data_IF_507830417908
#
_entry.id   IF_507830417908
#
_cell.length_a   1.000
_cell.length_b   1.000
_cell.length_c   1.000
_cell.angle_alpha   90.00
_cell.angle_beta   90.00
_cell.angle_gamma   90.00
#
_symmetry.space_group_name_H-M   'P 1'
#
loop_
_entity.id
_entity.type
_entity.pdbx_description
1 polymer ?
#
# COMPACT_ATOMS: atom_id res chain seq x y z
N UNK A 1 12.73 -46.87 25.54
CA UNK A 1 12.29 -45.75 25.32
C UNK A 1 12.54 -44.78 24.53
N UNK A 2 11.78 -44.63 23.64
CA UNK A 2 11.77 -43.83 22.07
C UNK A 2 11.35 -42.76 22.48
N UNK A 3 10.80 -41.44 22.74
CA UNK A 3 10.01 -40.81 22.43
C UNK A 3 10.91 -39.14 22.33
N UNK A 4 11.59 -39.24 21.09
CA UNK A 4 12.02 -37.85 20.57
C UNK A 4 10.75 -37.80 19.20
N UNK A 5 9.96 -37.28 19.85
CA UNK A 5 8.79 -36.69 19.36
C UNK A 5 9.51 -35.51 18.28
N UNK A 6 9.58 -35.66 17.37
CA UNK A 6 10.33 -34.42 15.96
C UNK A 6 8.91 -33.55 15.68
N UNK A 7 9.11 -32.47 16.53
CA UNK A 7 7.71 -31.72 16.19
C UNK A 7 7.93 -30.92 15.20
N UNK A 8 7.36 -31.70 13.94
CA UNK A 8 7.39 -30.76 12.40
C UNK A 8 7.33 -30.05 12.29
N UNK A 9 8.17 -28.69 12.39
CA UNK A 9 7.55 -27.69 12.74
C UNK A 9 6.98 -27.32 11.14
N UNK A 10 5.52 -27.05 11.19
CA UNK A 10 4.66 -27.10 9.67
C UNK A 10 5.65 -25.80 8.72
N UNK A 11 6.17 -26.07 7.86
CA UNK A 11 6.57 -24.86 7.42
C UNK A 11 5.36 -23.88 6.55
N UNK A 12 5.32 -22.57 6.71
CA UNK A 12 4.05 -21.75 6.68
C UNK A 12 4.91 -21.39 4.87
N UNK A 13 4.18 -21.60 3.83
CA UNK A 13 4.75 -21.61 2.43
C UNK A 13 3.95 -20.47 2.00
N UNK A 14 2.57 -20.38 2.64
CA UNK A 14 1.65 -19.24 2.05
C UNK A 14 0.69 -18.04 3.27
N UNK A 15 0.72 -16.95 2.82
CA UNK A 15 0.41 -15.91 4.08
C UNK A 15 -0.79 -16.45 4.29
N UNK A 16 -1.96 -16.91 3.72
CA UNK A 16 -3.31 -17.60 3.89
C UNK A 16 -2.96 -19.06 4.87
N UNK A 17 -2.08 -19.88 5.02
CA UNK A 17 -2.10 -20.75 6.41
C UNK A 17 -1.14 -19.85 7.17
N UNK A 18 -1.10 -19.01 7.43
CA UNK A 18 -0.25 -18.38 8.38
C UNK A 18 -0.94 -18.25 10.02
N UNK A 19 -0.77 -18.97 11.12
CA UNK A 19 -1.56 -19.38 12.43
C UNK A 19 -1.65 -17.92 13.05
N UNK A 20 -1.06 -16.81 12.35
CA UNK A 20 -1.58 -15.32 12.81
C UNK A 20 -1.74 -14.36 11.79
N UNK A 21 -2.25 -14.89 10.87
CA UNK A 21 -2.79 -14.18 9.79
C UNK A 21 -3.65 -12.80 9.66
N UNK A 22 -4.60 -13.14 10.75
CA UNK A 22 -5.28 -11.92 10.95
C UNK A 22 -4.41 -10.40 11.63
N UNK A 23 -3.37 -10.96 12.88
CA UNK A 23 -2.30 -10.01 13.43
C UNK A 23 -1.92 -9.22 12.30
N UNK A 24 -1.10 -10.66 11.10
CA UNK A 24 -0.34 -9.40 10.07
C UNK A 24 -1.15 -9.01 9.18
N UNK A 25 -2.76 -9.13 8.69
CA UNK A 25 -3.25 -8.51 7.76
C UNK A 25 -3.86 -7.54 8.40
N UNK A 26 -4.03 -7.33 9.82
CA UNK A 26 -4.58 -5.92 10.74
C UNK A 26 -3.33 -4.99 10.67
N UNK A 27 -2.39 -5.56 10.74
CA UNK A 27 -0.85 -4.40 11.22
C UNK A 27 -1.25 -3.90 9.59
N UNK A 28 -0.58 -4.55 8.15
CA UNK A 28 -0.18 -4.57 7.10
C UNK A 28 -1.62 -3.69 6.66
N UNK A 29 -3.01 -3.54 6.97
CA UNK A 29 -4.12 -2.57 6.48
C UNK A 29 -4.02 -1.41 7.40
N UNK A 30 -3.13 -1.52 8.49
CA UNK A 30 -3.40 0.13 9.40
C UNK A 30 -2.45 0.98 9.06
N UNK A 31 -0.72 0.38 8.18
CA UNK A 31 0.07 1.20 8.09
C UNK A 31 -0.38 2.59 7.12
N UNK A 32 -1.20 2.34 5.90
CA UNK A 32 -1.58 4.05 5.53
C UNK A 32 -2.31 4.70 6.33
N UNK A 33 -2.94 4.30 7.44
CA UNK A 33 -3.51 4.80 8.49
C UNK A 33 -3.09 5.54 9.84
N UNK A 34 -1.42 5.33 9.90
CA UNK A 34 -0.86 5.96 10.93
C UNK A 34 -0.50 7.35 10.65
N UNK A 35 -1.34 8.13 11.71
CA UNK A 35 -1.25 9.76 11.40
C UNK A 35 0.47 10.17 11.97
N UNK A 36 0.30 11.55 11.64
CA UNK A 36 1.79 12.45 11.96
C UNK A 36 1.62 12.54 13.60
N UNK A 37 0.21 12.24 14.17
CA UNK A 37 -0.15 12.20 15.60
C UNK A 37 0.73 11.07 16.61
N UNK A 38 0.50 9.94 15.21
CA UNK A 38 0.81 8.45 15.73
C UNK A 38 2.76 8.34 15.99
N UNK A 39 3.45 9.28 14.73
CA UNK A 39 4.33 9.08 14.80
C UNK A 39 5.25 8.85 15.65
N UNK A 40 5.38 9.99 16.96
CA UNK A 40 6.09 10.52 18.07
C UNK A 40 5.65 9.72 18.72
N UNK A 41 4.20 9.13 19.00
CA UNK A 41 3.95 8.01 20.25
C UNK A 41 5.13 6.50 20.33
N UNK A 42 4.77 6.28 18.79
CA UNK A 42 5.65 5.19 18.46
C UNK A 42 6.92 5.46 18.41
N UNK A 43 7.36 6.33 17.99
CA UNK A 43 8.82 6.59 18.51
C UNK A 43 9.59 6.92 19.85
N UNK A 44 8.60 7.58 20.66
CA UNK A 44 9.08 7.65 22.14
C UNK A 44 8.52 6.34 23.00
N UNK A 45 7.77 5.11 22.09
CA UNK A 45 7.31 3.93 22.83
C UNK A 45 8.82 2.76 22.43
N UNK A 46 9.68 3.17 21.45
CA UNK A 46 10.19 2.29 20.44
C UNK A 46 11.72 2.34 21.69
N UNK A 47 11.86 1.04 22.03
CA UNK A 47 13.48 1.29 22.92
C UNK A 47 14.21 -0.05 22.29
N UNK A 48 15.38 0.34 22.45
CA UNK A 48 16.80 -1.02 21.96
C UNK A 48 17.17 -0.99 23.07
N UNK A 49 16.79 -2.47 23.64
CA UNK A 49 17.51 -2.86 24.77
C UNK A 49 18.23 -4.59 23.91
N UNK A 50 19.18 -5.13 24.81
CA UNK A 50 19.77 -6.20 24.33
C UNK A 50 18.97 -7.82 24.00
N UNK A 51 17.73 -7.53 24.97
CA UNK A 51 16.78 -8.78 24.80
C UNK A 51 15.81 -8.47 23.88
N UNK A 52 15.61 -7.41 23.29
CA UNK A 52 14.87 -6.92 21.95
C UNK A 52 15.78 -7.11 20.65
N UNK A 53 16.80 -6.71 21.19
CA UNK A 53 18.04 -7.22 19.86
C UNK A 53 17.78 -8.65 19.56
N UNK A 54 18.10 -9.51 20.54
CA UNK A 54 18.27 -10.88 20.02
C UNK A 54 16.56 -11.55 19.70
N UNK A 55 15.15 -11.01 20.05
CA UNK A 55 14.29 -11.17 19.86
C UNK A 55 13.76 -10.76 18.43
N UNK A 56 14.62 -9.41 17.83
CA UNK A 56 14.43 -9.38 16.94
C UNK A 56 15.29 -10.38 15.72
N UNK A 57 16.71 -10.32 16.09
CA UNK A 57 17.33 -11.49 15.25
C UNK A 57 16.21 -13.00 14.88
N UNK A 58 15.71 -12.84 16.22
CA UNK A 58 14.72 -14.51 15.72
C UNK A 58 13.69 -14.09 14.84
N UNK A 59 13.61 -13.10 14.89
CA UNK A 59 11.91 -12.96 14.16
C UNK A 59 12.33 -12.44 12.37
N UNK A 60 13.67 -11.89 12.36
CA UNK A 60 14.44 -11.75 11.18
C UNK A 60 15.20 -12.66 10.72
N UNK A 61 15.00 -13.82 11.71
CA UNK A 61 16.27 -14.86 11.17
C UNK A 61 15.40 -15.74 9.73
N UNK A 62 16.57 -16.34 9.46
CA UNK A 62 15.85 -18.13 8.49
C UNK A 62 14.66 -18.84 8.26
N UNK A 63 14.32 -18.80 10.08
CA UNK A 63 13.27 -19.99 10.60
C UNK A 63 12.59 -19.10 11.14
N UNK A 64 12.52 -17.78 10.23
CA UNK A 64 10.80 -17.34 10.54
C UNK A 64 9.68 -17.24 9.14
N UNK A 65 8.96 -17.64 9.02
CA UNK A 65 7.64 -18.00 8.57
C UNK A 65 7.70 -16.37 7.29
N UNK A 66 7.65 -17.18 5.92
CA UNK A 66 7.81 -15.34 4.99
C UNK A 66 8.50 -14.63 5.35
N UNK A 67 9.50 -15.16 5.23
CA UNK A 67 10.81 -13.65 5.87
C UNK A 67 10.63 -12.94 4.44
N UNK A 68 11.05 -13.18 3.35
CA UNK A 68 10.51 -12.40 1.67
C UNK A 68 9.66 -11.58 1.70
N UNK A 69 8.17 -12.04 2.49
CA UNK A 69 7.03 -11.00 2.77
C UNK A 69 7.26 -10.17 3.68
N UNK A 70 7.94 -10.23 4.62
CA UNK A 70 8.10 -9.33 5.79
C UNK A 70 9.28 -8.40 5.46
N UNK A 71 10.10 -8.69 4.46
CA UNK A 71 11.48 -7.78 3.77
C UNK A 71 10.64 -7.25 2.63
N UNK A 72 9.34 -7.57 1.80
CA UNK A 72 8.64 -6.47 1.05
C UNK A 72 7.94 -5.65 1.88
N UNK A 73 7.38 -5.96 3.15
CA UNK A 73 6.38 -5.40 3.55
C UNK A 73 6.98 -3.90 4.52
N UNK A 74 8.41 -3.85 4.97
CA UNK A 74 9.74 -2.75 5.25
C UNK A 74 9.79 -2.33 3.98
N UNK A 75 9.93 -2.81 2.64
CA UNK A 75 9.86 -1.87 1.30
C UNK A 75 8.96 -1.32 1.31
N UNK A 76 7.76 -1.87 1.08
CA UNK A 76 6.48 -0.87 1.40
C UNK A 76 6.13 0.36 2.07
N UNK A 77 6.48 -0.36 3.44
CA UNK A 77 6.61 1.41 4.50
C UNK A 77 7.51 2.02 4.64
N UNK A 78 8.90 1.58 3.89
CA UNK A 78 9.75 2.44 3.31
C UNK A 78 9.25 3.77 2.39
N UNK A 79 8.28 3.49 1.74
CA UNK A 79 7.92 3.82 0.32
C UNK A 79 6.99 4.82 1.16
N UNK A 80 5.77 4.29 1.99
CA UNK A 80 4.90 5.03 2.12
C UNK A 80 5.09 6.25 2.87
N UNK A 81 6.43 5.98 3.71
CA UNK A 81 6.77 7.16 4.19
C UNK A 81 7.88 7.70 3.69
N UNK A 82 8.03 7.70 2.61
CA UNK A 82 9.21 8.03 2.26
C UNK A 82 9.96 9.93 1.98
N UNK A 83 8.76 10.64 2.04
CA UNK A 83 9.01 12.00 2.67
C UNK A 83 9.07 12.22 3.54
N UNK A 84 8.58 11.44 4.78
CA UNK A 84 8.71 11.94 6.32
C UNK A 84 9.89 11.41 6.68
N UNK A 85 10.88 10.59 5.95
CA UNK A 85 12.00 10.03 6.61
C UNK A 85 13.00 11.28 5.50
N UNK A 86 13.17 11.63 4.68
CA UNK A 86 13.60 12.93 3.88
C UNK A 86 13.45 14.10 4.63
N UNK A 87 11.89 14.23 4.78
CA UNK A 87 11.77 15.54 5.77
C UNK A 87 11.87 16.99 4.89
N UNK A 88 12.05 17.06 3.71
CA UNK A 88 12.37 18.26 2.73
C UNK A 88 11.08 18.50 2.23
N UNK A 89 10.15 17.66 2.38
CA UNK A 89 8.43 18.49 1.40
C UNK A 89 7.94 19.17 2.47
N UNK A 90 6.98 20.35 2.49
CA UNK A 90 6.79 21.74 3.37
C UNK A 90 5.16 21.37 3.92
N UNK A 91 4.85 20.44 3.65
CA UNK A 91 3.47 19.46 4.37
C UNK A 91 4.06 18.29 5.52
N UNK A 92 5.45 18.16 5.71
CA UNK A 92 5.70 17.07 6.62
C UNK A 92 5.79 17.64 8.00
N UNK A 93 5.09 17.42 8.93
CA UNK A 93 5.13 17.80 10.05
C UNK A 93 5.90 17.58 11.00
N UNK A 94 6.36 15.96 10.46
CA UNK A 94 6.87 15.15 11.46
C UNK A 94 8.56 15.04 11.10
N UNK A 95 9.49 15.09 12.76
CA UNK A 95 11.03 15.07 12.39
C UNK A 95 11.77 14.13 11.95
N UNK A 96 12.69 14.09 10.87
CA UNK A 96 12.95 12.91 9.98
C UNK A 96 13.58 11.78 11.25
N UNK A 97 14.13 12.12 11.89
CA UNK A 97 14.37 11.40 12.99
C UNK A 97 13.32 10.80 14.00
N UNK A 98 12.55 11.47 14.56
CA UNK A 98 11.21 11.03 15.05
C UNK A 98 10.65 9.77 14.02
N UNK A 99 10.33 9.90 12.93
CA UNK A 99 9.59 8.91 11.93
C UNK A 99 10.75 7.70 11.56
N UNK A 100 12.04 7.95 11.54
CA UNK A 100 13.26 7.05 11.43
C UNK A 100 12.52 5.92 12.72
N UNK A 101 12.39 6.46 13.20
CA UNK A 101 11.93 5.64 14.65
C UNK A 101 11.21 5.43 14.96
N UNK A 102 9.98 6.20 14.72
CA UNK A 102 8.70 5.46 14.65
C UNK A 102 8.68 4.20 13.66
N UNK A 103 9.37 4.04 12.13
CA UNK A 103 9.43 2.75 11.66
C UNK A 103 9.60 2.08 12.00
N UNK A 104 11.14 2.11 12.91
CA UNK A 104 11.18 0.91 13.68
C UNK A 104 10.58 0.24 14.62
N UNK A 105 9.06 0.92 15.42
CA UNK A 105 8.21 0.17 16.13
C UNK A 105 7.83 -0.38 15.12
N UNK A 106 7.12 -0.09 13.90
CA UNK A 106 6.09 -0.48 12.97
C UNK A 106 6.95 -1.81 12.39
N UNK A 107 8.63 -1.91 12.01
CA UNK A 107 9.15 -2.86 11.26
C UNK A 107 9.31 -4.14 12.51
N UNK A 108 9.36 -4.14 13.74
CA UNK A 108 9.51 -4.96 14.73
C UNK A 108 8.01 -5.65 15.14
N UNK A 109 6.95 -4.63 15.00
CA UNK A 109 5.42 -4.79 15.16
C UNK A 109 5.00 -5.88 13.55
N UNK A 110 5.51 -6.05 12.50
CA UNK A 110 5.45 -6.48 11.21
C UNK A 110 5.92 -7.92 11.17
N UNK A 111 7.61 -7.47 12.05
CA UNK A 111 8.66 -8.90 12.35
C UNK A 111 7.38 -10.00 13.01
N UNK A 112 7.45 -9.01 14.23
CA UNK A 112 6.54 -10.24 15.53
C UNK A 112 5.39 -10.87 14.83
N UNK A 113 5.10 -10.13 14.25
CA UNK A 113 3.64 -10.96 13.50
C UNK A 113 3.36 -11.90 13.15
N UNK A 114 4.41 -11.89 12.04
CA UNK A 114 4.84 -13.14 10.47
C UNK A 114 5.64 -14.03 11.84
N UNK A 115 6.42 -13.55 12.76
CA UNK A 115 7.53 -14.67 13.18
C UNK A 115 6.82 -15.22 14.25
N UNK A 116 5.52 -15.01 14.57
CA UNK A 116 4.87 -15.52 15.68
C UNK A 116 4.90 -16.93 16.16
N UNK A 117 5.00 -17.45 15.28
CA UNK A 117 5.55 -19.35 15.81
C UNK A 117 6.90 -19.74 15.82
N UNK A 118 7.63 -18.61 15.60
CA UNK A 118 9.00 -18.62 15.90
C UNK A 118 9.55 -17.68 17.20
N UNK A 119 8.71 -17.14 17.66
CA UNK A 119 9.03 -16.12 18.94
C UNK A 119 8.52 -16.72 20.24
N UNK A 120 9.21 -16.39 21.32
CA UNK A 120 8.17 -16.89 22.49
C UNK A 120 7.51 -15.64 22.46
N UNK A 121 6.24 -16.37 23.92
CA UNK A 121 5.02 -15.50 24.02
C UNK A 121 5.36 -13.67 24.95
N UNK A 122 6.93 -13.85 24.95
CA UNK A 122 7.73 -12.63 26.01
C UNK A 122 8.01 -11.70 24.60
N UNK A 123 8.98 -12.49 23.39
CA UNK A 123 9.49 -11.81 23.00
C UNK A 123 8.54 -11.22 21.74
N UNK A 124 7.54 -12.08 21.65
CA UNK A 124 6.42 -11.32 20.64
C UNK A 124 5.52 -10.05 21.30
N UNK A 125 5.08 -10.35 22.96
CA UNK A 125 4.68 -9.61 23.27
C UNK A 125 5.67 -7.99 23.55
N UNK A 126 6.65 -7.88 23.53
CA UNK A 126 7.63 -6.83 23.82
C UNK A 126 8.00 -6.46 22.78
N UNK A 127 8.55 -6.88 21.34
CA UNK A 127 8.42 -6.75 20.10
C UNK A 127 7.03 -5.84 19.12
N UNK A 128 5.87 -6.51 19.68
CA UNK A 128 4.60 -5.38 19.28
C UNK A 128 4.09 -4.72 20.41
N UNK A 129 5.11 -4.33 21.57
CA UNK A 129 4.53 -3.32 22.34
C UNK A 129 3.96 -2.03 21.98
N UNK A 130 5.05 -1.57 21.22
CA UNK A 130 5.13 -0.25 20.93
C UNK A 130 3.83 -0.11 19.89
N UNK A 131 3.44 -1.08 18.81
CA UNK A 131 2.26 -0.98 18.41
C UNK A 131 0.64 -1.14 19.12
N UNK A 132 0.51 -1.97 19.91
CA UNK A 132 0.01 -2.45 21.02
C UNK A 132 -0.79 -0.77 21.54
N UNK A 133 0.16 0.03 22.03
CA UNK A 133 0.25 1.16 22.87
C UNK A 133 -0.89 1.97 22.08
N UNK A 134 -0.48 2.20 20.67
CA UNK A 134 -1.08 2.97 19.96
C UNK A 134 -2.81 2.75 19.20
N UNK A 135 -2.03 1.35 18.85
CA UNK A 135 -3.33 0.46 17.91
C UNK A 135 -4.08 -0.31 18.74
N UNK A 136 -4.14 -0.41 19.90
CA UNK A 136 -4.83 -1.24 20.67
C UNK A 136 -5.68 -2.58 20.50
N UNK A 137 -6.74 -2.27 19.71
CA UNK A 137 -7.64 -2.89 18.79
C UNK A 137 -7.05 -3.51 17.23
N UNK A 138 -6.67 -4.24 17.34
CA UNK A 138 -6.56 -4.87 15.47
C UNK A 138 -7.88 -4.98 14.78
N UNK A 139 -8.27 -3.85 13.64
CA UNK A 139 -8.97 -3.45 12.97
C UNK A 139 -8.54 -4.54 11.35
N UNK A 140 -9.42 -5.29 10.87
CA UNK A 140 -9.40 -5.62 9.33
C UNK A 140 -10.32 -5.13 8.78
N UNK A 141 -9.78 -3.76 8.88
CA UNK A 141 -10.91 -2.55 8.41
C UNK A 141 -10.26 -2.71 6.64
N UNK A 142 -10.51 -2.36 5.54
CA UNK A 142 -10.45 -2.23 4.28
C UNK A 142 -9.35 -0.85 4.39
N UNK A 143 -8.78 -0.55 3.32
CA UNK A 143 -8.07 0.49 3.55
C UNK A 143 -9.74 2.12 3.51
N UNK A 144 -9.10 3.04 3.81
CA UNK A 144 -10.18 3.84 3.75
C UNK A 144 -10.08 4.44 2.24
N UNK A 145 -10.49 4.59 0.87
CA UNK A 145 -10.17 4.81 -0.33
C UNK A 145 -11.17 6.13 -0.55
N UNK A 146 -11.45 6.56 0.99
CA UNK A 146 -12.25 7.98 0.31
C UNK A 146 -13.45 7.97 -0.19
N UNK A 147 -14.46 8.99 -0.78
CA UNK A 147 -15.62 9.07 -1.06
C UNK A 147 -15.88 8.09 -1.67
N UNK A 148 -15.10 7.62 -3.26
CA UNK A 148 -15.46 7.14 -3.90
C UNK A 148 -14.87 5.72 -4.47
N UNK A 149 -14.56 5.17 -2.34
CA UNK A 149 -13.77 3.80 -2.71
C UNK A 149 -14.17 2.46 -3.47
N UNK A 150 -15.19 2.70 -4.22
CA UNK A 150 -15.52 1.79 -4.93
C UNK A 150 -15.06 1.71 -6.51
N UNK A 151 -14.91 3.04 -6.80
CA UNK A 151 -14.41 4.09 -7.99
C UNK A 151 -12.78 3.40 -8.34
N UNK A 152 -12.69 4.11 -7.09
CA UNK A 152 -10.94 3.54 -6.80
C UNK A 152 -10.64 2.36 -7.08
N UNK A 153 -11.33 1.26 -6.31
CA UNK A 153 -10.96 -0.49 -6.91
C UNK A 153 -11.66 -0.62 -8.11
N UNK A 154 -12.33 -0.38 -8.62
CA UNK A 154 -12.75 -0.48 -10.03
C UNK A 154 -11.60 0.05 -11.10
N UNK A 155 -10.74 1.17 -10.85
CA UNK A 155 -9.55 1.54 -11.52
C UNK A 155 -8.78 0.36 -11.21
N UNK A 156 -8.07 0.54 -9.69
CA UNK A 156 -7.10 -0.49 -9.92
C UNK A 156 -7.14 -1.88 -10.62
N UNK A 157 -8.85 -2.52 -10.58
CA UNK A 157 -8.69 -3.91 -11.06
C UNK A 157 -8.55 -4.06 -12.45
N UNK A 158 -8.33 -2.68 -13.38
CA UNK A 158 -7.89 -3.26 -14.54
C UNK A 158 -6.06 -3.25 -14.49
N UNK A 159 -5.70 -3.02 -13.99
CA UNK A 159 -4.14 -3.55 -14.04
C UNK A 159 -3.69 -4.44 -14.49
N UNK A 160 -3.98 -5.53 -14.15
CA UNK A 160 -4.20 -6.97 -14.34
C UNK A 160 -4.20 -7.15 -15.81
N UNK A 161 -5.37 -6.57 -16.46
CA UNK A 161 -5.75 -6.98 -17.54
C UNK A 161 -4.82 -5.80 -18.75
N UNK A 162 -4.47 -5.14 -18.41
CA UNK A 162 -3.19 -4.15 -18.68
C UNK A 162 -1.83 -5.06 -19.04
N UNK A 163 -1.75 -5.29 -17.95
CA UNK A 163 -0.30 -6.24 -17.83
C UNK A 163 -0.35 -7.22 -18.99
N UNK A 164 -1.78 -8.13 -18.82
CA UNK A 164 -1.84 -8.76 -19.73
C UNK A 164 -1.63 -8.80 -21.03
N UNK A 165 -1.99 -7.60 -21.49
CA UNK A 165 -2.09 -7.09 -23.11
C UNK A 165 -1.67 -7.71 -24.20
N UNK A 166 -0.26 -8.25 -24.22
CA UNK A 166 0.40 -8.25 -24.82
C UNK A 166 0.07 -10.20 -25.63
N UNK A 167 -1.27 -10.64 -25.28
CA UNK A 167 -1.53 -11.63 -25.48
C UNK A 167 -3.32 -11.62 -25.08
N UNK A 168 -3.86 -10.87 -24.66
CA UNK A 168 -5.37 -10.27 -24.80
C UNK A 168 -5.68 -9.17 -25.35
N UNK A 169 -6.76 -9.83 -26.30
CA UNK A 169 -7.01 -8.42 -27.28
C UNK A 169 -7.63 -7.17 -27.06
N UNK A 170 -8.84 -7.99 -25.40
CA UNK A 170 -9.21 -6.81 -24.83
C UNK A 170 -8.63 -5.74 -23.93
N UNK A 171 -7.61 -6.60 -23.77
CA UNK A 171 -6.32 -5.99 -22.55
C UNK A 171 -5.16 -4.59 -23.76
N UNK A 172 -4.90 -4.69 -24.79
CA UNK A 172 -4.25 -4.02 -26.04
C UNK A 172 -5.51 -3.37 -26.41
N UNK A 173 -6.78 -3.39 -27.27
CA UNK A 173 -7.38 -2.75 -27.41
C UNK A 173 -7.85 -1.00 -26.24
N UNK A 174 -8.24 -1.85 -25.02
CA UNK A 174 -8.10 -0.70 -23.93
C UNK A 174 -7.33 -0.58 -23.72
N UNK A 175 -5.77 -0.69 -24.08
CA UNK A 175 -4.23 0.19 -23.66
C UNK A 175 -4.16 1.14 -24.94
N UNK A 176 -4.53 0.56 -26.18
CA UNK A 176 -4.46 1.78 -26.81
C UNK A 176 -5.57 2.64 -27.24
N UNK A 177 -6.90 2.61 -26.42
CA UNK A 177 -7.74 3.54 -26.18
C UNK A 177 -6.96 4.47 -24.95
N UNK A 178 -6.34 4.08 -24.25
CA UNK A 178 -6.02 4.63 -23.00
C UNK A 178 -4.79 5.91 -23.42
N UNK A 179 -4.14 5.04 -24.54
CA UNK A 179 -2.53 6.02 -25.07
C UNK A 179 -3.35 7.10 -25.70
N UNK A 180 -3.94 7.21 -26.78
CA UNK A 180 -4.63 8.27 -27.36
C UNK A 180 -4.91 9.09 -26.56
N UNK A 181 -6.41 9.00 -25.27
CA UNK A 181 -6.60 10.08 -24.49
C UNK A 181 -5.73 10.69 -23.25
N UNK A 182 -4.32 9.58 -23.46
CA UNK A 182 -3.29 10.40 -22.75
C UNK A 182 -2.71 11.83 -23.08
N UNK A 183 -3.35 11.88 -24.42
CA UNK A 183 -2.17 13.13 -25.15
C UNK A 183 -3.53 14.25 -25.01
N UNK A 184 -4.74 14.42 -24.74
CA UNK A 184 -5.49 15.29 -24.06
C UNK A 184 -5.35 15.83 -23.31
N UNK A 185 -5.18 17.82 -23.48
CA UNK A 185 -5.60 18.53 -22.18
C UNK A 185 -4.53 17.83 -21.13
N UNK A 186 -3.08 17.45 -21.37
CA UNK A 186 -2.06 17.11 -20.31
C UNK A 186 -1.58 17.86 -19.42
N UNK A 187 -1.56 19.04 -20.02
CA UNK A 187 -0.85 19.93 -18.86
C UNK A 187 -2.07 20.63 -17.78
N UNK A 188 -3.36 20.76 -18.25
CA UNK A 188 -4.21 20.88 -17.22
C UNK A 188 -4.47 19.49 -16.67
N UNK A 189 -4.51 18.30 -16.80
CA UNK A 189 -4.52 17.23 -16.36
C UNK A 189 -3.34 17.39 -14.81
N UNK A 190 -2.06 17.73 -15.23
CA UNK A 190 -0.80 17.80 -14.42
C UNK A 190 -1.10 18.48 -13.59
N UNK A 191 -1.88 19.72 -13.56
CA UNK A 191 -2.08 20.79 -12.49
C UNK A 191 -3.59 20.33 -11.60
N UNK A 192 -4.29 19.41 -12.55
CA UNK A 192 -5.03 19.14 -11.48
C UNK A 192 -5.00 18.07 -10.63
N UNK A 193 -4.00 17.12 -11.13
CA UNK A 193 -3.20 16.04 -10.38
C UNK A 193 -2.59 16.57 -9.42
N UNK A 194 -1.40 17.70 -9.62
CA UNK A 194 -1.15 18.18 -8.62
C UNK A 194 -1.93 18.77 -7.00
N UNK A 195 -2.77 19.44 -7.55
CA UNK A 195 -3.99 20.03 -6.47
C UNK A 195 -4.27 18.65 -5.69
N UNK A 196 -4.77 17.67 -6.57
CA UNK A 196 -5.31 16.36 -6.12
C UNK A 196 -4.81 15.66 -4.88
N UNK A 197 -2.83 16.08 -5.19
CA UNK A 197 -2.09 15.63 -4.30
C UNK A 197 -2.56 16.60 -2.86
N UNK A 198 -2.37 18.02 -3.14
CA UNK A 198 -2.40 18.71 -2.25
C UNK A 198 -4.03 18.61 -1.42
N UNK A 199 -4.81 18.38 -1.82
CA UNK A 199 -6.55 17.77 -1.31
C UNK A 199 -5.79 16.75 -0.50
N UNK A 200 -5.80 15.66 -1.03
CA UNK A 200 -4.57 14.45 -0.11
C UNK A 200 -3.88 14.62 1.35
N UNK A 201 -2.78 15.66 0.88
CA UNK A 201 -2.60 16.41 1.99
C UNK A 201 -2.95 17.15 3.15
N UNK A 202 -4.17 17.63 2.68
CA UNK A 202 -5.31 18.59 3.43
C UNK A 202 -5.99 17.59 4.61
N UNK A 203 -6.74 16.72 4.00
CA UNK A 203 -7.04 15.46 4.47
C UNK A 203 -6.88 14.33 4.55
N UNK A 204 -5.30 14.28 5.36
CA UNK A 204 -4.21 13.72 5.85
C UNK A 204 -4.46 11.89 4.90
N UNK A 205 -4.73 11.89 3.97
CA UNK A 205 -4.79 10.88 3.14
C UNK A 205 -3.80 10.16 2.25
N UNK A 206 -2.50 11.33 2.49
CA UNK A 206 -1.21 11.60 1.52
C UNK A 206 -0.36 9.74 1.66
N UNK A 207 -0.74 8.95 2.60
CA UNK A 207 0.06 7.44 2.37
C UNK A 207 -0.83 6.76 1.45
N UNK A 208 -2.53 7.08 1.92
CA UNK A 208 -3.29 6.37 1.32
C UNK A 208 -3.10 6.55 -0.63
N UNK A 209 -3.34 8.01 -1.04
CA UNK A 209 -2.13 8.30 -2.18
C UNK A 209 -1.23 7.53 -2.48
N UNK A 210 -0.31 7.24 -1.69
CA UNK A 210 0.84 6.72 -2.33
C UNK A 210 0.76 5.56 -2.21
N UNK A 211 -0.50 4.22 -1.20
CA UNK A 211 -0.48 3.70 -1.11
C UNK A 211 -1.71 3.05 -2.56
N UNK A 212 -2.22 3.75 -2.92
CA UNK A 212 -3.01 3.59 -4.48
C UNK A 212 -1.62 3.51 -5.60
N UNK A 213 -0.90 4.66 -6.31
CA UNK A 213 -0.23 4.48 -6.75
C UNK A 213 0.94 3.46 -6.72
N UNK A 214 1.77 3.28 -5.56
CA UNK A 214 2.83 1.83 -5.77
C UNK A 214 1.60 0.19 -5.94
N UNK A 215 0.18 0.06 -5.42
CA UNK A 215 -0.42 -0.81 -6.05
C UNK A 215 -0.72 -1.15 -7.32
N UNK A 216 -1.03 0.19 -8.26
CA UNK A 216 -1.49 0.67 -9.68
C UNK A 216 0.20 -0.11 -10.62
N UNK A 217 1.04 0.86 -9.82
CA UNK A 217 2.51 0.55 -10.64
C UNK A 217 3.26 -1.29 -9.90
N UNK A 218 2.85 -1.61 -8.92
CA UNK A 218 3.53 -3.02 -9.21
C UNK A 218 2.51 -3.83 -9.66
N UNK A 219 0.94 -3.65 -10.35
CA UNK A 219 0.43 -4.26 -11.22
C UNK A 219 1.16 -3.86 -12.59
N UNK A 220 1.47 -2.72 -13.53
CA UNK A 220 1.60 -2.99 -14.56
C UNK A 220 2.98 -2.68 -14.68
N UNK A 221 3.99 -2.90 -13.87
CA UNK A 221 5.42 -2.81 -14.21
C UNK A 221 5.98 -4.48 -14.21
N UNK A 222 4.94 -5.64 -13.66
CA UNK A 222 5.33 -6.92 -13.71
C UNK A 222 5.42 -6.83 -15.04
N UNK A 223 6.37 -7.79 -15.54
CA UNK A 223 6.29 -8.84 -16.63
C UNK A 223 5.18 -9.56 -16.66
N UNK A 224 5.26 -9.86 -17.82
CA UNK A 224 3.36 -10.79 -18.43
C UNK A 224 3.67 -12.31 -17.86
N UNK A 225 3.20 -12.70 -16.86
CA UNK A 225 3.27 -14.32 -16.02
C UNK A 225 3.47 -15.31 -17.67
N UNK A 226 2.42 -14.81 -18.59
CA UNK A 226 2.47 -16.12 -19.62
C UNK A 226 3.65 -15.68 -20.61
N UNK A 227 3.86 -14.76 -20.61
CA UNK A 227 4.72 -14.55 -22.06
C UNK A 227 6.10 -14.67 -21.49
N UNK A 228 6.60 -14.08 -20.28
CA UNK A 228 7.46 -13.46 -19.98
C UNK A 228 8.99 -12.81 -20.22
N UNK A 229 8.72 -11.67 -21.43
CA UNK A 229 9.38 -11.20 -21.82
C UNK A 229 9.49 -9.99 -20.90
N UNK A 230 10.13 -9.07 -20.37
CA UNK A 230 10.50 -7.85 -19.65
C UNK A 230 10.06 -7.25 -20.62
N UNK A 231 8.75 -6.83 -20.40
CA UNK A 231 8.66 -4.97 -21.56
C UNK A 231 10.00 -4.55 -21.03
N UNK A 232 10.48 -3.94 -22.00
CA UNK A 232 11.96 -2.96 -21.64
C UNK A 232 11.21 -1.85 -20.88
N UNK A 233 12.17 -1.47 -20.15
CA UNK A 233 11.60 -0.77 -18.59
C UNK A 233 11.18 0.77 -18.59
N UNK A 234 11.03 0.96 -20.22
CA UNK A 234 11.27 2.09 -20.91
C UNK A 234 9.94 2.82 -21.93
N UNK A 235 8.91 1.83 -21.73
CA UNK A 235 8.05 2.42 -22.65
C UNK A 235 7.18 3.59 -22.34
N UNK A 236 7.24 4.48 -22.57
CA UNK A 236 6.63 5.78 -22.66
C UNK A 236 5.40 5.33 -22.55
N UNK A 237 4.46 4.88 -23.65
CA UNK A 237 2.91 5.03 -23.52
C UNK A 237 2.52 3.72 -22.37
N UNK A 238 3.15 2.72 -21.28
CA UNK A 238 2.85 2.43 -20.43
C UNK A 238 3.13 3.33 -19.36
N UNK A 239 3.95 4.14 -19.55
CA UNK A 239 4.07 5.10 -18.31
C UNK A 239 3.24 6.12 -18.17
N UNK A 240 2.47 6.76 -19.57
CA UNK A 240 1.56 7.67 -19.47
C UNK A 240 0.17 6.85 -19.43
N UNK A 241 -0.40 5.79 -19.31
CA UNK A 241 -1.57 4.99 -19.11
C UNK A 241 -1.12 4.41 -17.62
N UNK A 242 -0.32 4.12 -17.15
CA UNK A 242 0.07 4.03 -15.99
C UNK A 242 -0.52 5.61 -14.90
N UNK A 243 0.03 6.69 -15.12
CA UNK A 243 -0.36 7.90 -14.65
C UNK A 243 -1.47 8.01 -15.16
N UNK A 244 -2.07 8.03 -15.73
CA UNK A 244 -3.46 8.29 -16.41
C UNK A 244 -4.08 7.65 -15.44
N UNK A 245 -4.28 6.39 -15.28
CA UNK A 245 -5.18 5.83 -13.95
C UNK A 245 -4.68 5.99 -13.27
N UNK A 246 -3.69 6.42 -12.39
CA UNK A 246 -3.43 6.40 -11.22
C UNK A 246 -3.67 7.80 -10.80
N UNK A 247 -3.68 8.91 -11.22
CA UNK A 247 -3.97 10.20 -11.33
C UNK A 247 -5.64 10.12 -11.05
N UNK A 248 -6.50 9.60 -12.26
CA UNK A 248 -7.71 9.18 -11.85
C UNK A 248 -8.14 8.37 -10.67
N UNK A 249 -8.09 7.13 -10.08
CA UNK A 249 -7.72 7.08 -8.93
C UNK A 249 -7.56 7.71 -7.86
N UNK A 250 -6.73 8.55 -7.64
CA UNK A 250 -5.83 9.53 -6.53
C UNK A 250 -6.93 10.78 -6.81
N UNK A 251 -7.74 11.12 -7.88
CA UNK A 251 -8.33 11.91 -7.79
C UNK A 251 -9.90 11.75 -6.93
N UNK A 252 -10.46 10.30 -7.19
CA UNK A 252 -11.52 9.70 -6.41
C UNK A 252 -11.55 9.74 -4.96
N UNK A 253 -9.87 8.99 -4.71
CA UNK A 253 -9.60 8.85 -3.63
C UNK A 253 -9.94 10.52 -2.44
N UNK A 254 -9.64 11.30 -2.98
CA UNK A 254 -10.08 12.92 -2.61
C UNK A 254 -11.05 13.36 -3.62
N UNK A 255 -11.91 13.43 -3.97
CA UNK A 255 -13.48 13.70 -4.85
C UNK A 255 -14.18 14.51 -3.59
N UNK A 256 -13.95 14.51 -2.04
CA UNK A 256 -14.96 15.47 -1.59
C UNK A 256 -14.29 16.56 -0.57
N UNK A 257 -12.50 16.89 -1.15
CA UNK A 257 -11.76 17.67 -1.57
C UNK A 257 -11.19 18.45 -2.59
N UNK A 258 -11.70 18.04 -3.52
CA UNK A 258 -11.23 18.45 -5.42
C UNK A 258 -12.33 19.39 -6.23
N UNK A 259 -12.35 19.73 -6.56
CA UNK A 259 -13.17 20.68 -7.64
C UNK A 259 -13.97 19.87 -8.41
N UNK A 260 -15.50 19.52 -8.50
CA UNK A 260 -15.70 18.63 -9.28
C UNK A 260 -15.43 18.63 -10.61
N UNK A 261 -15.15 19.87 -11.31
CA UNK A 261 -14.41 19.73 -12.50
C UNK A 261 -12.90 19.12 -12.79
N UNK A 262 -12.57 19.16 -11.76
CA UNK A 262 -10.87 18.69 -11.62
C UNK A 262 -10.85 17.05 -11.48
N UNK A 263 -11.63 16.45 -11.04
CA UNK A 263 -12.53 15.44 -10.53
C UNK A 263 -12.40 14.53 -12.41
N UNK A 264 -13.65 15.46 -12.67
CA UNK A 264 -13.92 15.26 -14.24
C UNK A 264 -12.82 14.85 -15.00
N UNK A 265 -11.91 16.11 -15.19
CA UNK A 265 -10.57 16.17 -15.78
C UNK A 265 -9.67 15.21 -15.86
N UNK A 266 -9.51 14.71 -14.69
CA UNK A 266 -9.05 13.20 -14.55
C UNK A 266 -9.16 12.24 -14.48
N UNK A 267 -10.70 11.88 -14.33
CA UNK A 267 -11.57 10.72 -14.59
C UNK A 267 -11.86 10.17 -15.93
N UNK A 268 -12.43 11.06 -16.89
CA UNK A 268 -12.91 11.55 -18.27
C UNK A 268 -11.86 10.75 -19.00
N UNK A 269 -10.48 10.56 -19.19
CA UNK A 269 -9.65 9.21 -19.81
C UNK A 269 -10.12 8.11 -19.33
N UNK A 270 -10.39 7.54 -18.13
CA UNK A 270 -10.67 6.20 -17.58
C UNK A 270 -12.10 6.03 -17.43
N UNK A 271 -12.82 6.94 -18.13
CA UNK A 271 -14.46 6.78 -17.62
C UNK A 271 -15.35 5.31 -18.21
N UNK A 272 -14.61 4.83 -18.67
CA UNK A 272 -15.22 3.27 -19.29
C UNK A 272 -14.58 2.53 -18.38
N UNK A 273 -13.90 2.73 -17.64
CA UNK A 273 -13.21 1.63 -16.70
C UNK A 273 -14.03 2.12 -14.89
N UNK A 274 -14.94 2.57 -15.12
CA UNK A 274 -15.87 3.10 -13.78
C UNK A 274 -17.19 3.07 -14.36
N UNK A 275 -17.60 1.30 -13.89
CA UNK A 275 -18.81 2.06 -13.44
C UNK A 275 -20.00 3.00 -13.09
N UNK A 276 -20.46 3.31 -14.15
CA UNK A 276 -21.63 4.14 -14.00
C UNK A 276 -22.42 4.04 -12.85
N UNK A 277 -22.03 4.78 -11.87
CA UNK A 277 -23.47 4.70 -10.90
C UNK A 277 -24.68 5.75 -11.44
N UNK A 278 -25.52 4.89 -11.44
CA UNK A 278 -26.84 5.22 -11.68
C UNK A 278 -27.17 5.96 -10.43
N UNK A 279 -27.56 7.24 -10.59
CA UNK A 279 -28.12 8.16 -9.31
C UNK A 279 -29.27 7.66 -9.20
N UNK A 280 -29.62 6.98 -8.27
CA UNK A 280 -31.12 6.07 -7.85
C UNK A 280 -31.32 7.01 -6.66
N UNK A 281 -31.92 8.37 -7.47
CA UNK A 281 -32.74 9.13 -5.90
C UNK A 281 -34.14 8.34 -6.07
N UNK A 282 -34.80 8.44 -4.97
CA UNK A 282 -36.21 7.73 -5.34
C UNK A 282 -36.94 8.55 -5.50
N UNK A 283 -37.53 8.91 -6.74
CA UNK A 283 -38.36 10.27 -6.91
C UNK A 283 -39.35 9.29 -6.38
N UNK A 284 -40.70 8.88 -5.87
CA UNK A 284 -42.20 9.35 -4.99
C UNK A 284 -42.17 9.27 -3.66
#
# INVERSE_FOLDING_TARGET
MDRHGTRHRRTVARLEDHPNLGEVVGILAQLPHITDEDLPQLAAAWCNSPSLAIARDRALGPDSPLIVEVLAAFEALGALFADDVVGEAPYVAVEPAVAIRALKAVRDAIAAAYARPALSRQDHAALMRPWRLIYPQQTVAEPDLGPRSEQVKAVLSVFPLLAGRCHDAAGQALFDTLVDRSFVAESERAEAAASAFQAAVLTSRRRIWALVRRTGAEHLARPCHACRPAPGSDDRESQRVLELCLDAACALLVADALPDSWTDLLTEPVTSLIPLQREGGPST
#
